data_IF_700334842028
#
_entry.id   IF_700334842028
#
_cell.length_a   1.000
_cell.length_b   1.000
_cell.length_c   1.000
_cell.angle_alpha   90.00
_cell.angle_beta   90.00
_cell.angle_gamma   90.00
#
_symmetry.space_group_name_H-M   'P 1'
#
loop_
_entity.id
_entity.type
_entity.pdbx_description
1 polymer ?
#
# COMPACT_ATOMS: atom_id res chain seq x y z
N UNK A 1 -15.71 2.15 8.55
CA UNK A 1 -14.88 2.42 8.09
C UNK A 1 -14.56 3.20 8.91
N UNK A 2 -12.87 3.56 9.15
CA UNK A 2 -12.66 4.71 9.73
C UNK A 2 -11.84 5.43 9.02
N UNK A 3 -11.28 6.84 8.81
CA UNK A 3 -10.83 7.24 7.83
C UNK A 3 -9.54 8.31 8.72
N UNK A 4 -8.69 8.12 7.80
CA UNK A 4 -7.43 9.38 8.04
C UNK A 4 -7.13 9.60 7.11
N UNK A 5 -6.02 11.09 7.70
CA UNK A 5 -5.75 12.13 6.29
C UNK A 5 -4.41 11.92 6.03
N UNK A 6 -4.25 11.93 4.72
CA UNK A 6 -3.03 12.24 4.00
C UNK A 6 -2.46 13.30 4.22
N UNK A 7 -0.99 13.36 3.48
CA UNK A 7 0.46 14.62 3.66
C UNK A 7 -0.72 15.36 2.99
N UNK A 8 -1.15 15.19 1.69
CA UNK A 8 -2.15 16.41 1.40
C UNK A 8 -3.27 16.89 1.65
N UNK A 9 -4.04 15.93 2.93
CA UNK A 9 -5.10 15.81 3.91
C UNK A 9 -6.04 15.34 3.09
N UNK A 10 -5.69 14.29 2.09
CA UNK A 10 -6.94 13.61 1.25
C UNK A 10 -7.28 12.49 2.18
N UNK A 11 -8.81 12.32 2.46
CA UNK A 11 -9.31 11.55 3.68
C UNK A 11 -9.28 9.88 3.17
N UNK A 12 -8.71 8.87 3.54
CA UNK A 12 -8.03 7.80 3.10
C UNK A 12 -9.30 6.85 3.70
N UNK A 13 -9.74 5.96 3.46
CA UNK A 13 -11.10 5.20 4.17
C UNK A 13 -10.58 3.43 4.33
N UNK A 14 -10.50 3.02 5.24
CA UNK A 14 -9.76 1.86 5.88
C UNK A 14 -10.73 1.37 6.62
N UNK A 15 -10.79 -0.23 7.03
CA UNK A 15 -10.89 -0.67 8.40
C UNK A 15 -9.71 -1.82 8.30
N UNK A 16 -9.76 -2.29 9.56
CA UNK A 16 -9.04 -3.56 10.66
C UNK A 16 -9.77 -4.36 10.38
N UNK A 17 -9.23 -5.52 10.62
CA UNK A 17 -10.02 -6.85 11.32
C UNK A 17 -8.71 -7.61 11.39
N UNK A 18 -8.85 -8.52 12.57
CA UNK A 18 -8.17 -9.33 13.23
C UNK A 18 -6.87 -9.17 14.71
N UNK A 19 -6.06 -9.76 15.08
CA UNK A 19 -4.93 -8.95 15.72
C UNK A 19 -4.11 -9.39 15.18
N UNK A 20 -2.56 -8.84 15.60
CA UNK A 20 -1.25 -9.07 15.64
C UNK A 20 -0.66 -7.77 15.14
N UNK A 21 0.84 -8.43 14.45
CA UNK A 21 1.28 -7.47 13.36
C UNK A 21 0.42 -6.78 12.45
N UNK A 22 0.47 -5.72 11.69
CA UNK A 22 0.13 -5.03 10.93
C UNK A 22 0.31 -5.54 9.30
N UNK A 23 -0.47 -5.81 8.58
CA UNK A 23 -0.17 -6.10 7.17
C UNK A 23 -1.52 -5.01 6.33
N UNK A 24 -1.16 -4.65 5.61
CA UNK A 24 -1.78 -3.61 4.41
C UNK A 24 -1.87 -4.77 3.45
N UNK A 25 -3.32 -4.94 2.15
CA UNK A 25 -3.84 -4.68 1.19
C UNK A 25 -3.17 -3.84 0.55
N UNK A 26 -2.75 -3.94 -0.03
CA UNK A 26 -3.06 -3.06 -1.53
C UNK A 26 -3.41 -3.67 -2.54
N UNK A 27 -4.31 -2.90 -3.19
CA UNK A 27 -5.21 -3.27 -4.06
C UNK A 27 -4.77 -3.00 -5.85
N UNK A 28 -4.88 -3.40 -6.62
CA UNK A 28 -4.68 -3.80 -7.90
C UNK A 28 -6.14 -2.73 -8.32
N UNK A 29 -6.39 -2.28 -9.33
CA UNK A 29 -7.23 -1.92 -10.12
C UNK A 29 -8.41 -2.60 -9.92
N UNK A 30 -10.17 -1.38 -9.93
CA UNK A 30 -11.13 -2.03 -9.67
C UNK A 30 -11.21 -2.46 -8.25
N UNK A 31 -10.71 -2.82 -7.12
CA UNK A 31 -10.73 -3.52 -6.04
C UNK A 31 -10.82 -2.13 -5.12
N UNK A 32 -11.83 -2.33 -4.08
CA UNK A 32 -12.06 -1.56 -2.92
C UNK A 32 -11.54 -2.79 -1.58
N UNK A 33 -11.55 -1.72 -0.51
CA UNK A 33 -11.36 -2.32 0.74
C UNK A 33 -11.73 -3.91 0.95
N UNK A 34 -13.12 -4.26 0.43
CA UNK A 34 -13.86 -4.98 0.67
C UNK A 34 -14.59 -5.86 -0.39
N UNK A 35 -13.99 -5.79 -1.82
CA UNK A 35 -14.63 -6.00 -2.66
C UNK A 35 -13.27 -6.50 -3.67
N UNK A 36 -13.01 -7.55 -4.46
CA UNK A 36 -12.19 -8.65 -5.08
C UNK A 36 -10.83 -9.06 -3.76
N UNK A 37 -9.89 -8.63 -3.64
CA UNK A 37 -8.82 -9.68 -3.11
C UNK A 37 -9.09 -9.12 -1.86
N UNK A 38 -8.85 -7.90 -0.95
CA UNK A 38 -9.22 -7.98 0.59
C UNK A 38 -11.03 -8.88 0.82
N UNK A 39 -11.49 -8.98 0.36
CA UNK A 39 -12.62 -9.99 0.59
C UNK A 39 -11.97 -11.59 0.65
N UNK A 40 -11.53 -11.86 -0.32
CA UNK A 40 -10.84 -13.07 -0.02
C UNK A 40 -10.03 -13.54 0.58
N UNK A 41 -8.95 -12.55 1.25
CA UNK A 41 -7.47 -12.78 1.56
C UNK A 41 -7.84 -12.50 3.41
N UNK A 42 -8.56 -11.56 3.69
CA UNK A 42 -8.92 -10.86 5.25
C UNK A 42 -9.36 -12.46 5.99
N UNK A 43 -10.13 -13.58 5.65
CA UNK A 43 -10.27 -14.89 6.31
C UNK A 43 -9.51 -15.10 6.62
N UNK A 44 -8.23 -15.46 5.81
CA UNK A 44 -7.10 -16.78 6.00
C UNK A 44 -6.25 -15.46 6.66
N UNK A 45 -5.88 -14.21 6.47
CA UNK A 45 -4.88 -13.19 7.44
C UNK A 45 -5.00 -12.71 8.68
N UNK A 46 -6.38 -12.54 9.36
CA UNK A 46 -7.00 -12.48 10.11
C UNK A 46 -6.91 -13.05 11.52
N UNK A 47 -6.47 -14.24 11.33
CA UNK A 47 -5.88 -15.05 12.85
C UNK A 47 -4.62 -14.58 13.26
N UNK A 48 -3.79 -14.38 12.09
CA UNK A 48 -2.51 -14.13 12.46
C UNK A 48 -2.00 -12.75 12.57
N UNK A 49 -2.79 -11.96 11.25
CA UNK A 49 -1.91 -10.15 11.74
C UNK A 49 -3.80 -9.36 12.10
N UNK A 50 -3.27 -8.30 12.20
CA UNK A 50 -4.75 -7.13 12.19
C UNK A 50 -4.07 -6.94 10.73
N UNK A 51 -5.64 -6.90 9.92
CA UNK A 51 -5.25 -7.13 8.28
C UNK A 51 -5.94 -6.12 8.24
N UNK A 52 -5.31 -4.67 7.59
CA UNK A 52 -5.93 -3.39 7.28
C UNK A 52 -6.04 -3.41 5.51
N UNK A 53 -7.20 -3.31 5.30
CA UNK A 53 -7.99 -2.56 4.00
C UNK A 53 -8.46 -1.51 3.68
N UNK A 54 -8.01 -0.65 2.75
CA UNK A 54 -8.81 -0.08 2.40
C UNK A 54 -8.92 1.07 1.31
N UNK A 55 -9.60 1.83 0.84
CA UNK A 55 -9.95 2.58 -0.59
C UNK A 55 -8.63 3.37 -0.84
N UNK A 56 -7.98 2.95 -2.10
CA UNK A 56 -7.17 3.84 -2.23
C UNK A 56 -8.25 5.35 -2.85
N UNK A 57 -7.03 6.38 -2.75
CA UNK A 57 -7.29 7.60 -3.29
C UNK A 57 -8.25 8.00 -4.63
N UNK A 58 -9.21 8.66 -4.83
CA UNK A 58 -10.54 8.46 -5.80
C UNK A 58 -11.21 6.81 -6.01
N UNK A 59 -11.05 5.94 -4.79
CA UNK A 59 -11.74 5.32 -4.95
C UNK A 59 -12.65 4.99 -3.82
N UNK A 60 -13.98 4.25 -3.94
CA UNK A 60 -14.67 3.72 -2.48
C UNK A 60 -15.16 4.94 -2.06
N UNK A 61 -14.92 5.32 -0.53
CA UNK A 61 -15.16 6.10 0.39
C UNK A 61 -13.78 7.22 0.46
N UNK A 62 -13.14 6.69 -0.33
CA UNK A 62 -11.54 7.84 -0.17
C UNK A 62 -11.84 9.37 -0.74
N UNK A 63 -11.18 10.18 -0.65
CA UNK A 63 -11.42 11.31 -1.17
C UNK A 63 -10.40 11.10 -2.49
N UNK A 64 -10.17 12.15 -3.20
CA UNK A 64 -9.27 12.41 -4.01
C UNK A 64 -8.70 13.86 -4.35
N UNK A 65 -7.34 14.06 -4.77
CA UNK A 65 -7.21 15.12 -4.75
C UNK A 65 -5.95 15.48 -6.22
N UNK A 66 -6.69 16.31 -6.34
CA UNK A 66 -6.08 16.31 -8.25
C UNK A 66 -4.62 17.45 -7.56
N UNK A 67 -3.86 17.46 -8.45
CA UNK A 67 -3.28 16.05 -9.95
C UNK A 67 -2.71 14.61 -9.11
N UNK A 68 -3.03 14.19 -9.89
CA UNK A 68 -3.00 12.63 -9.24
C UNK A 68 -1.28 12.62 -9.50
N UNK A 69 -0.62 11.92 -8.43
CA UNK A 69 0.83 11.36 -8.27
C UNK A 69 1.37 9.86 -7.75
N UNK A 70 1.74 8.87 -8.17
CA UNK A 70 2.28 8.04 -7.54
C UNK A 70 2.57 8.24 -5.94
N UNK A 71 3.46 9.62 -5.65
CA UNK A 71 4.04 9.74 -4.36
C UNK A 71 3.06 10.04 -3.22
N UNK A 72 1.82 10.40 -3.88
CA UNK A 72 0.54 10.38 -3.60
C UNK A 72 0.21 8.88 -2.44
N UNK A 73 0.14 8.53 -3.17
CA UNK A 73 -0.48 6.86 -3.03
C UNK A 73 0.87 6.10 -2.15
N UNK A 74 1.56 6.59 -2.46
CA UNK A 74 2.57 6.33 -1.18
C UNK A 74 2.68 6.84 0.20
N UNK A 75 2.64 8.32 -0.14
CA UNK A 75 1.83 9.10 1.04
C UNK A 75 0.69 8.72 2.17
N UNK A 76 -0.23 8.12 1.09
CA UNK A 76 -1.40 7.23 2.03
C UNK A 76 -0.88 6.27 2.68
N UNK A 77 -0.46 5.45 1.78
CA UNK A 77 0.05 4.27 2.85
C UNK A 77 1.09 4.52 4.02
N UNK A 78 2.08 5.69 3.95
CA UNK A 78 2.70 6.09 5.05
C UNK A 78 1.76 6.60 6.06
N UNK A 79 0.85 7.22 6.04
CA UNK A 79 0.19 7.52 6.88
C UNK A 79 -1.30 6.51 7.70
N UNK A 80 -1.26 5.45 6.54
CA UNK A 80 -2.40 4.29 6.94
C UNK A 80 -1.05 3.75 8.38
N UNK A 81 0.04 3.35 7.70
CA UNK A 81 1.31 2.54 8.80
C UNK A 81 1.61 3.79 9.77
N UNK A 82 1.63 5.10 9.80
CA UNK A 82 2.01 5.65 10.97
C UNK A 82 0.90 5.35 11.94
N UNK A 83 -0.37 5.79 11.78
CA UNK A 83 -1.38 5.99 12.50
C UNK A 83 -1.81 4.27 12.94
N UNK A 84 -1.42 3.15 12.61
CA UNK A 84 -1.46 1.72 13.14
C UNK A 84 -0.38 1.25 13.58
N UNK A 85 0.60 1.78 13.97
CA UNK A 85 2.07 1.28 14.94
C UNK A 85 2.96 1.98 14.19
N UNK A 86 3.39 2.52 13.34
CA UNK A 86 4.38 2.73 12.65
C UNK A 86 5.34 1.76 11.76
N UNK A 87 4.94 0.55 11.85
CA UNK A 87 5.39 -0.64 10.97
C UNK A 87 4.18 -1.45 10.29
N UNK A 88 4.49 -2.12 9.07
CA UNK A 88 3.76 -2.83 8.45
C UNK A 88 4.61 -3.96 7.37
N UNK A 89 3.99 -4.82 7.11
CA UNK A 89 3.92 -5.76 6.28
C UNK A 89 2.85 -4.94 5.02
N UNK A 90 3.23 -5.17 3.41
CA UNK A 90 2.58 -5.12 2.59
C UNK A 90 2.17 -6.44 1.74
N UNK A 91 0.96 -6.70 1.11
CA UNK A 91 0.82 -7.48 0.26
C UNK A 91 0.20 -6.64 -0.88
N UNK A 92 0.80 -6.63 -1.54
CA UNK A 92 -0.05 -6.26 -2.89
C UNK A 92 -0.18 -7.12 -4.01
N UNK A 93 -1.34 -6.80 -4.60
CA UNK A 93 -1.49 -7.11 -6.11
C UNK A 93 -1.69 -6.77 -6.96
N UNK A 94 -1.31 -6.65 -8.74
CA UNK A 94 -0.92 -6.16 -9.64
C UNK A 94 -0.26 -4.82 -9.38
N UNK A 95 -1.16 -3.99 -10.14
CA UNK A 95 -0.92 -2.44 -10.24
C UNK A 95 -0.49 -2.22 -8.09
N UNK A 96 -1.40 -2.45 -7.48
CA UNK A 96 -1.05 -2.71 -5.74
C UNK A 96 0.47 -3.07 -5.32
N UNK A 97 0.73 -4.24 -6.01
CA UNK A 97 2.60 -4.96 -5.85
C UNK A 97 2.89 -3.90 -5.90
N UNK A 98 3.19 -3.17 -7.41
CA UNK A 98 3.60 -1.75 -7.92
C UNK A 98 4.03 -1.11 -6.85
N UNK A 99 2.70 -0.21 -6.23
CA UNK A 99 2.86 0.79 -5.41
C UNK A 99 3.56 0.04 -3.77
N UNK A 100 3.11 -0.99 -3.58
CA UNK A 100 3.83 -1.45 -2.23
C UNK A 100 5.41 -1.83 -2.76
N UNK A 101 5.70 -2.36 -3.41
CA UNK A 101 7.52 -2.16 -3.84
C UNK A 101 8.02 -0.28 -3.56
N UNK A 102 7.09 0.57 -4.39
CA UNK A 102 7.78 1.96 -4.55
C UNK A 102 7.53 2.06 -3.15
N UNK A 103 6.44 1.99 -1.89
CA UNK A 103 6.57 2.69 -0.89
C UNK A 103 7.63 1.91 -0.17
N UNK A 104 7.99 0.66 -0.20
CA UNK A 104 9.01 0.18 0.60
C UNK A 104 10.25 0.78 0.20
N UNK A 105 10.73 0.97 -0.66
CA UNK A 105 11.83 1.53 -1.45
C UNK A 105 11.70 3.29 -0.75
N UNK A 106 10.79 4.07 -0.76
CA UNK A 106 10.32 5.34 0.34
C UNK A 106 10.69 5.13 1.16
N UNK A 107 9.58 4.40 2.30
CA UNK A 107 10.03 4.57 3.34
C UNK A 107 10.60 3.00 4.01
N UNK A 108 11.93 2.79 4.24
CA UNK A 108 11.73 1.53 4.40
C UNK A 108 11.68 1.41 5.82
N UNK A 109 11.97 2.44 6.29
CA UNK A 109 11.96 2.22 8.11
C UNK A 109 10.18 1.53 8.57
N UNK A 110 9.79 1.96 7.81
CA UNK A 110 8.00 1.75 7.95
C UNK A 110 7.72 0.27 7.53
N UNK A 111 8.24 -0.29 6.18
CA UNK A 111 7.71 -1.64 5.43
C UNK A 111 8.80 -2.62 6.06
N UNK A 112 8.59 -3.55 6.83
CA UNK A 112 9.04 -4.70 7.19
C UNK A 112 9.75 -5.65 6.29
N UNK A 113 8.27 -6.07 5.40
CA UNK A 113 8.51 -7.14 4.34
C UNK A 113 7.33 -6.57 3.22
N UNK A 114 7.51 -7.11 2.01
CA UNK A 114 6.56 -6.69 0.77
C UNK A 114 6.31 -8.22 0.18
N UNK A 115 4.83 -9.04 -0.02
CA UNK A 115 4.65 -9.75 -1.03
C UNK A 115 4.07 -9.19 -2.20
N UNK A 116 4.94 -9.12 -3.35
CA UNK A 116 4.08 -8.61 -4.29
C UNK A 116 3.40 -9.86 -5.36
N UNK A 117 2.47 -10.08 -5.55
CA UNK A 117 1.37 -10.65 -6.90
C UNK A 117 1.71 -10.14 -7.93
N UNK A 118 1.69 -10.74 -8.86
CA UNK A 118 1.68 -10.59 -10.37
C UNK A 118 1.64 -8.71 -10.49
N UNK A 119 2.79 -8.69 -9.91
CA UNK A 119 3.24 -7.24 -10.44
C UNK A 119 3.28 -6.73 -12.40
N UNK A 120 2.57 -5.76 -12.62
CA UNK A 120 2.43 -5.74 -14.55
C UNK A 120 3.86 -5.71 -14.56
N UNK A 121 4.19 -6.57 -15.86
CA UNK A 121 5.45 -6.98 -15.99
C UNK A 121 5.49 -6.44 -17.29
N UNK A 122 6.59 -5.38 -17.83
CA UNK A 122 6.35 -4.75 -19.27
C UNK A 122 5.94 -3.14 -18.89
N UNK A 123 6.49 -2.53 -19.80
CA UNK A 123 5.71 -1.38 -20.33
C UNK A 123 7.10 -0.31 -19.05
N UNK A 124 7.53 0.87 -19.95
CA UNK A 124 8.80 1.67 -18.98
C UNK A 124 8.09 2.24 -17.81
N UNK A 125 7.88 1.87 -16.97
CA UNK A 125 7.13 2.29 -15.97
C UNK A 125 7.18 1.08 -14.95
N UNK A 126 7.51 0.04 -15.19
CA UNK A 126 7.71 -0.83 -14.12
C UNK A 126 9.44 -1.08 -14.53
N UNK A 127 10.28 -0.89 -15.28
CA UNK A 127 11.73 -0.80 -15.59
C UNK A 127 12.32 0.49 -14.51
N UNK A 128 11.39 1.21 -14.76
CA UNK A 128 11.89 2.92 -14.26
C UNK A 128 11.52 2.44 -12.65
N UNK A 129 10.51 1.80 -12.11
CA UNK A 129 10.76 1.34 -10.71
C UNK A 129 11.64 0.23 -10.21
N UNK A 130 11.73 -0.10 -11.28
CA UNK A 130 12.91 -1.54 -10.88
C UNK A 130 14.01 -0.70 -10.73
N UNK A 131 14.36 -0.14 -11.31
CA UNK A 131 15.96 0.93 -11.84
C UNK A 131 16.07 2.01 -10.02
N UNK A 132 15.09 2.53 -10.45
CA UNK A 132 14.88 3.49 -9.06
C UNK A 132 14.95 3.31 -7.58
N UNK A 133 14.56 1.46 -7.51
CA UNK A 133 14.49 0.61 -6.36
C UNK A 133 16.25 0.36 -6.30
N UNK A 134 16.58 0.21 -7.68
CA UNK A 134 17.99 -0.69 -7.20
C UNK A 134 19.18 0.28 -6.64
N UNK A 135 18.87 1.55 -7.68
CA UNK A 135 19.89 2.97 -7.32
C UNK A 135 19.47 3.58 -6.11
N UNK A 136 18.53 3.34 -5.47
CA UNK A 136 18.28 4.18 -3.99
C UNK A 136 18.77 2.55 -2.91
N UNK A 137 18.91 1.24 -3.46
CA UNK A 137 19.94 0.31 -2.22
C UNK A 137 21.41 0.59 -2.71
N UNK A 138 21.62 0.70 -4.11
CA UNK A 138 23.15 1.44 -4.30
C UNK A 138 23.46 2.53 -3.41
N UNK A 139 23.19 3.42 -3.39
CA UNK A 139 23.32 5.10 -3.00
C UNK A 139 23.56 4.54 -1.24
N UNK A 140 22.47 3.60 -0.81
CA UNK A 140 22.43 3.32 0.72
C UNK A 140 23.85 2.42 0.78
N UNK A 141 24.38 2.04 0.33
CA UNK A 141 25.60 1.09 0.48
C UNK A 141 27.04 1.90 0.63
N UNK A 142 26.55 3.04 0.04
CA UNK A 142 27.86 3.80 -0.38
C UNK A 142 27.52 5.07 0.25
#
# INVERSE_FOLDING_TARGET
MNIIHSQDNTPIAYETTGSGPLIIIVTGALNTHNFGVPGEMVPFLQDYFTVLSYDRRGRGQSGDTLPYAIEKEMQDLAALIDHNGGKAFLYGHSAGAALALYTAAEYPDKVLKVAAYEPPLGGGWFEKIMTDLLMRQIQKQV
#
